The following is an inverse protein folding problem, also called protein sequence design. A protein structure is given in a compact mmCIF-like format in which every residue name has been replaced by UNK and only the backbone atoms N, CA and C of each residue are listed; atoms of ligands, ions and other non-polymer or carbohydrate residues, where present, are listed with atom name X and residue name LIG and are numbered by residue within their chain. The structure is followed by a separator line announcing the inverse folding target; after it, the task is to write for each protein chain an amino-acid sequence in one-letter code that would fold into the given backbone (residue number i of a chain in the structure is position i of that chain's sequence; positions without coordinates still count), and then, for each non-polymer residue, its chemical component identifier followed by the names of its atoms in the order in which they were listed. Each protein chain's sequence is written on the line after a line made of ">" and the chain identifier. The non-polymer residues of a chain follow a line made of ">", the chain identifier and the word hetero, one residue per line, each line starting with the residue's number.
data_IF_686922446023
#
_entry.id   IF_686922446023
#
_cell.length_a   1.000
_cell.length_b   1.000
_cell.length_c   1.000
_cell.angle_alpha   90.00
_cell.angle_beta   90.00
_cell.angle_gamma   90.00
#
_symmetry.space_group_name_H-M   'P 1'
#
loop_
_entity.id
_entity.type
_entity.pdbx_description
1 polymer ?
#
# COMPACT_ATOMS: atom_id res chain seq x y z
N UNK A 1 13.29 55.25 -10.83
CA UNK A 1 12.64 53.46 -10.47
C UNK A 1 12.97 53.10 -12.24
N UNK A 2 14.07 51.59 -11.48
CA UNK A 2 14.31 51.22 -12.94
C UNK A 2 13.37 50.11 -13.32
N UNK A 3 13.00 49.99 -14.59
CA UNK A 3 12.49 48.91 -15.31
C UNK A 3 12.71 47.34 -15.27
N UNK A 4 14.23 46.86 -15.03
CA UNK A 4 15.04 45.94 -14.24
C UNK A 4 14.52 45.33 -12.90
N UNK A 5 14.31 46.07 -12.01
CA UNK A 5 13.65 45.99 -10.65
C UNK A 5 12.16 45.26 -10.35
N UNK A 6 11.37 45.82 -11.68
CA UNK A 6 10.20 45.88 -11.63
C UNK A 6 9.83 43.96 -12.14
N UNK A 7 10.95 44.37 -13.42
CA UNK A 7 10.79 42.30 -13.98
C UNK A 7 11.21 41.40 -12.94
N UNK A 8 11.88 41.70 -12.05
CA UNK A 8 12.62 40.85 -10.84
C UNK A 8 11.71 40.51 -10.26
N UNK A 9 10.81 41.56 -9.55
CA UNK A 9 9.51 41.69 -8.51
C UNK A 9 8.53 40.56 -9.06
N UNK A 10 7.92 41.19 -10.47
CA UNK A 10 7.01 40.82 -11.15
C UNK A 10 7.59 38.64 -11.22
N UNK A 11 8.78 38.35 -11.53
CA UNK A 11 9.05 37.47 -11.64
C UNK A 11 9.21 36.69 -10.12
N UNK A 12 9.66 37.20 -9.09
CA UNK A 12 9.42 36.41 -7.88
C UNK A 12 8.13 36.68 -7.34
N UNK A 13 7.08 37.32 -7.31
CA UNK A 13 5.68 37.25 -6.91
C UNK A 13 5.12 36.16 -7.97
N UNK A 14 5.51 35.37 -9.07
CA UNK A 14 4.97 34.31 -9.72
C UNK A 14 5.24 32.96 -9.47
N UNK A 15 6.46 33.25 -8.46
CA UNK A 15 7.29 32.13 -8.04
C UNK A 15 6.17 31.34 -6.84
N UNK A 16 5.84 32.46 -5.92
CA UNK A 16 5.87 32.08 -4.61
C UNK A 16 4.14 31.42 -4.82
N UNK A 17 3.41 31.79 -5.80
CA UNK A 17 2.01 30.90 -5.56
C UNK A 17 2.25 29.57 -6.60
N UNK A 18 3.03 29.94 -7.34
CA UNK A 18 3.69 28.23 -7.56
C UNK A 18 4.23 27.33 -7.03
N UNK A 19 4.68 28.18 -6.11
CA UNK A 19 5.75 26.93 -4.61
C UNK A 19 4.42 26.51 -4.12
N UNK A 20 3.00 27.18 -3.53
CA UNK A 20 2.35 27.15 -2.31
C UNK A 20 1.21 25.95 -3.48
N UNK A 21 1.39 25.71 -4.48
CA UNK A 21 0.53 24.91 -5.28
C UNK A 21 1.48 23.76 -5.43
N UNK A 22 2.37 23.52 -5.86
CA UNK A 22 3.30 22.61 -5.62
C UNK A 22 2.90 21.80 -4.01
N UNK A 23 3.21 22.17 -2.96
CA UNK A 23 3.16 22.13 -1.88
C UNK A 23 1.76 21.86 -1.28
N UNK A 24 1.13 22.49 -1.77
CA UNK A 24 -0.64 21.84 -1.64
C UNK A 24 -0.96 20.36 -2.47
N UNK A 25 -0.35 20.50 -3.29
CA UNK A 25 -0.62 19.17 -4.02
C UNK A 25 -0.11 17.97 -3.46
N UNK A 26 1.36 18.25 -3.26
CA UNK A 26 2.13 17.32 -2.21
C UNK A 26 1.39 16.71 -1.23
N UNK A 27 0.43 17.65 -0.53
CA UNK A 27 0.01 17.57 1.07
C UNK A 27 -1.34 16.74 0.54
N UNK A 28 -1.79 16.95 -0.84
CA UNK A 28 -3.01 16.36 -1.23
C UNK A 28 -2.81 14.89 -1.40
N UNK A 29 -2.04 14.75 -2.00
CA UNK A 29 -1.25 12.87 -2.37
C UNK A 29 -1.14 12.79 -1.14
N UNK A 30 0.04 13.29 -0.02
CA UNK A 30 0.09 12.52 1.43
C UNK A 30 -0.99 11.78 1.96
N UNK A 31 -2.19 13.12 2.04
CA UNK A 31 -3.30 12.81 2.24
C UNK A 31 -4.51 11.59 2.23
N UNK A 32 -4.26 11.32 0.47
CA UNK A 32 -4.72 10.59 -0.38
C UNK A 32 -3.79 9.02 0.26
N UNK A 33 -2.89 8.97 0.35
CA UNK A 33 -1.77 7.93 0.89
C UNK A 33 -2.17 7.60 1.70
N UNK A 34 -2.37 8.56 2.87
CA UNK A 34 -2.46 8.32 5.16
C UNK A 34 -4.44 7.57 4.82
N UNK A 35 -5.19 7.78 3.65
CA UNK A 35 -6.28 7.18 3.58
C UNK A 35 -6.30 5.89 3.11
N UNK A 36 -5.80 5.64 1.94
CA UNK A 36 -5.29 4.57 1.36
C UNK A 36 -5.05 3.06 2.63
N UNK A 37 -3.79 3.77 3.21
CA UNK A 37 -3.07 3.32 4.49
C UNK A 37 -3.84 2.38 5.37
N UNK A 38 -4.88 3.48 5.85
CA UNK A 38 -5.57 3.58 6.67
C UNK A 38 -6.52 2.24 6.20
N UNK A 39 -7.34 2.57 5.11
CA UNK A 39 -8.17 1.43 4.43
C UNK A 39 -7.43 -0.11 4.32
N UNK A 40 -6.79 0.20 4.14
CA UNK A 40 -5.74 -1.51 3.72
C UNK A 40 -5.23 -1.81 5.43
N UNK A 41 -5.11 -1.03 5.99
CA UNK A 41 -5.11 -1.60 7.30
C UNK A 41 -6.11 -1.87 8.17
N UNK A 42 -7.50 -1.44 8.02
CA UNK A 42 -8.81 -1.61 8.57
C UNK A 42 -8.91 -2.90 7.73
N UNK A 43 -8.96 -3.11 6.57
CA UNK A 43 -9.21 -4.61 5.44
C UNK A 43 -8.40 -5.85 6.35
N UNK A 44 -7.01 -5.73 6.64
CA UNK A 44 -6.34 -6.73 7.14
C UNK A 44 -6.57 -6.95 8.56
N UNK A 45 -7.01 -6.10 9.35
CA UNK A 45 -8.24 -6.00 11.17
C UNK A 45 -9.00 -6.74 11.04
N UNK A 46 -10.01 -6.46 9.16
CA UNK A 46 -11.35 -7.27 9.14
C UNK A 46 -10.93 -8.72 9.18
N UNK A 47 -9.68 -9.01 8.31
CA UNK A 47 -9.56 -10.28 7.64
C UNK A 47 -9.22 -11.14 8.96
N UNK A 48 -7.90 -10.27 9.94
CA UNK A 48 -8.02 -11.02 11.17
C UNK A 48 -8.41 -11.62 11.86
N UNK A 49 -9.69 -10.57 12.39
CA UNK A 49 -10.75 -10.68 12.87
C UNK A 49 -11.49 -11.51 12.62
N UNK A 50 -12.04 -11.98 11.29
CA UNK A 50 -12.50 -13.27 10.77
C UNK A 50 -12.18 -14.42 10.95
N UNK A 51 -10.57 -14.51 11.00
CA UNK A 51 -10.15 -15.70 10.86
C UNK A 51 -9.96 -16.18 12.52
N UNK A 52 -9.48 -15.04 13.66
CA UNK A 52 -10.00 -15.19 15.17
C UNK A 52 -11.24 -15.72 15.39
N UNK A 53 -12.33 -15.32 14.72
CA UNK A 53 -13.54 -15.68 15.17
C UNK A 53 -13.51 -16.97 14.48
N UNK A 54 -13.28 -17.61 13.09
CA UNK A 54 -12.90 -19.05 13.11
C UNK A 54 -12.46 -20.14 13.76
N UNK A 55 -11.57 -19.69 14.10
CA UNK A 55 -10.20 -20.42 15.44
C UNK A 55 -11.29 -20.41 16.33
N UNK A 56 -12.08 -19.29 16.99
CA UNK A 56 -12.81 -19.49 18.14
C UNK A 56 -13.84 -20.62 18.25
N UNK A 57 -14.61 -20.46 16.44
CA UNK A 57 -15.57 -21.76 16.43
C UNK A 57 -15.12 -22.98 16.25
N UNK A 58 -13.75 -23.18 16.05
CA UNK A 58 -12.89 -24.94 15.87
C UNK A 58 -13.19 -24.95 17.45
N UNK A 59 -12.50 -24.38 18.52
CA UNK A 59 -12.57 -23.99 19.62
C UNK A 59 -13.24 -24.67 20.48
N UNK A 60 -14.58 -24.34 20.14
CA UNK A 60 -15.56 -24.86 20.38
C UNK A 60 -16.12 -25.89 20.24
N UNK A 61 -16.07 -25.92 19.03
CA UNK A 61 -16.62 -27.65 17.93
C UNK A 61 -15.77 -28.98 18.67
N UNK A 62 -14.32 -28.81 18.98
CA UNK A 62 -13.32 -29.79 19.93
C UNK A 62 -13.96 -30.07 21.03
N UNK A 63 -14.80 -28.69 22.00
CA UNK A 63 -15.22 -29.05 23.10
C UNK A 63 -13.96 -28.42 24.51
N UNK A 64 -13.36 -28.11 23.59
CA UNK A 64 -12.94 -27.03 24.76
C UNK A 64 -13.90 -26.03 25.95
N UNK A 65 -12.91 -25.50 26.20
CA UNK A 65 -14.04 -24.81 27.40
C UNK A 65 -14.69 -23.99 27.32
N UNK A 66 -15.68 -23.34 28.49
CA UNK A 66 -16.39 -22.29 27.76
C UNK A 66 -15.90 -21.44 27.43
N UNK A 67 -17.04 -20.22 26.95
CA UNK A 67 -16.34 -19.16 26.18
C UNK A 67 -15.68 -17.94 26.76
N UNK A 68 -15.96 -18.07 28.24
CA UNK A 68 -14.96 -17.13 29.22
C UNK A 68 -13.51 -17.42 29.31
N UNK A 69 -13.87 -18.88 29.71
CA UNK A 69 -12.30 -20.00 29.85
C UNK A 69 -11.36 -19.58 28.27
N UNK A 70 -11.97 -20.16 27.17
CA UNK A 70 -11.40 -19.62 26.17
C UNK A 70 -10.99 -18.38 25.69
N UNK A 71 -11.84 -17.14 26.06
CA UNK A 71 -11.62 -15.83 26.38
C UNK A 71 -10.10 -15.14 27.13
N UNK A 72 -10.84 -16.03 28.53
CA UNK A 72 -9.11 -15.63 29.39
C UNK A 72 -7.55 -16.05 28.83
N UNK A 73 -7.62 -17.47 28.37
CA UNK A 73 -6.61 -17.81 27.82
C UNK A 73 -6.11 -17.40 26.50
N UNK A 74 -7.40 -16.53 25.74
CA UNK A 74 -6.93 -15.45 24.47
C UNK A 74 -5.78 -14.42 25.12
N UNK A 75 -6.15 -13.61 26.41
CA UNK A 75 -6.02 -12.64 26.96
C UNK A 75 -7.12 -11.53 26.68
N UNK A 76 -8.48 -12.41 25.93
CA UNK A 76 -9.19 -11.00 25.13
C UNK A 76 -10.76 -11.04 26.86
N UNK A 77 -11.53 -9.98 26.32
CA UNK A 77 -13.13 -9.59 27.55
C UNK A 77 -13.61 -10.49 26.86
N UNK A 78 -14.64 -11.66 27.51
CA UNK A 78 -15.42 -12.15 26.92
C UNK A 78 -16.75 -11.93 25.97
N UNK A 79 -16.84 -10.49 26.03
CA UNK A 79 -17.76 -9.92 24.98
C UNK A 79 -16.82 -9.65 23.38
N UNK A 80 -15.53 -9.44 23.72
CA UNK A 80 -15.30 -9.74 22.39
C UNK A 80 -15.15 -11.06 21.47
N UNK A 81 -15.00 -11.96 22.96
CA UNK A 81 -14.95 -12.71 22.33
C UNK A 81 -15.98 -13.83 21.46
N UNK A 82 -16.89 -13.32 22.21
CA UNK A 82 -18.26 -13.37 21.73
C UNK A 82 -18.91 -12.53 20.27
N UNK A 83 -18.20 -11.18 20.13
CA UNK A 83 -18.64 -10.46 18.98
C UNK A 83 -17.49 -10.88 18.07
N UNK A 84 -16.02 -11.86 18.07
CA UNK A 84 -15.59 -12.11 16.90
C UNK A 84 -15.87 -13.79 16.90
N UNK A 85 -16.46 -14.29 17.29
CA UNK A 85 -17.43 -15.58 17.01
C UNK A 85 -18.47 -15.47 16.42
N UNK A 86 -19.11 -14.15 16.18
CA UNK A 86 -20.42 -14.30 15.48
C UNK A 86 -19.83 -13.71 14.06
N UNK A 87 -18.71 -12.90 13.92
CA UNK A 87 -18.17 -12.65 12.34
C UNK A 87 -17.89 -13.53 11.50
N UNK A 88 -17.79 -15.03 11.79
CA UNK A 88 -18.28 -15.76 10.56
C UNK A 88 -19.12 -15.88 9.79
N UNK A 89 -20.52 -15.95 10.96
CA UNK A 89 -21.44 -16.63 10.76
C UNK A 89 -22.18 -15.35 10.01
N UNK A 90 -22.20 -14.21 10.28
CA UNK A 90 -22.12 -13.16 9.39
C UNK A 90 -22.00 -12.73 8.02
N UNK A 91 -20.37 -12.80 7.98
CA UNK A 91 -20.05 -13.09 6.64
C UNK A 91 -20.55 -14.26 5.67
N UNK A 92 -21.09 -15.09 6.05
CA UNK A 92 -21.65 -16.34 5.73
C UNK A 92 -22.82 -15.96 5.27
N UNK A 93 -23.84 -15.15 5.73
CA UNK A 93 -25.05 -14.75 5.86
C UNK A 93 -25.20 -13.89 4.84
N UNK A 94 -24.17 -12.75 4.57
CA UNK A 94 -23.80 -11.26 3.60
C UNK A 94 -23.60 -11.61 2.56
N UNK A 95 -22.97 -13.18 1.85
CA UNK A 95 -23.05 -13.66 0.41
C UNK A 95 -21.38 -12.84 0.16
N UNK A 96 -20.84 -13.17 -0.66
CA UNK A 96 -19.43 -12.80 -1.27
C UNK A 96 -20.02 -10.83 -1.75
N UNK A 97 -18.86 -10.05 -1.56
CA UNK A 97 -19.35 -8.77 -2.05
C UNK A 97 -19.20 -9.24 -3.42
N UNK A 98 -19.99 -8.82 -4.29
CA UNK A 98 -19.55 -8.50 -5.62
C UNK A 98 -19.11 -7.26 -5.37
N UNK A 99 -17.80 -7.40 -6.04
CA UNK A 99 -16.55 -6.22 -6.84
C UNK A 99 -16.69 -6.55 -8.20
N UNK A 100 -17.86 -4.99 -8.20
CA UNK A 100 -17.87 -4.78 -9.92
C UNK A 100 -16.80 -3.86 -9.81
N UNK A 101 -15.59 -4.59 -10.59
CA UNK A 101 -14.57 -4.15 -11.48
C UNK A 101 -14.81 -2.98 -11.89
N UNK A 102 -14.12 -1.78 -11.90
CA UNK A 102 -14.61 -0.23 -12.65
C UNK A 102 -13.91 -0.83 -14.11
N UNK A 103 -15.28 -1.17 -15.33
CA UNK A 103 -14.38 -1.21 -16.41
C UNK A 103 -14.29 -0.39 -16.93
N UNK A 104 -13.25 0.61 -17.10
CA UNK A 104 -12.35 1.70 -17.87
C UNK A 104 -12.76 0.96 -19.46
N UNK A 105 -13.93 1.70 -19.53
CA UNK A 105 -13.83 1.59 -21.54
C UNK A 105 -12.90 2.89 -21.79
N UNK A 106 -11.72 1.79 -22.23
CA UNK A 106 -10.97 2.38 -23.35
C UNK A 106 -11.29 2.17 -24.99
N UNK A 107 -12.40 2.82 -25.37
CA UNK A 107 -13.06 3.51 -26.21
C UNK A 107 -12.05 4.32 -26.97
N UNK A 108 -11.53 3.93 -27.75
CA UNK A 108 -9.95 4.67 -29.30
C UNK A 108 -11.26 5.53 -30.05
N UNK A 109 -10.81 6.68 -29.94
CA UNK A 109 -11.45 7.25 -31.15
C UNK A 109 -10.47 7.91 -31.45
N UNK A 110 -10.10 7.21 -32.62
CA UNK A 110 -9.45 7.39 -33.73
C UNK A 110 -9.14 9.09 -34.56
N UNK A 111 -8.20 9.84 -34.67
CA UNK A 111 -8.58 11.21 -35.46
C UNK A 111 -6.63 10.98 -35.88
N UNK A 112 -6.14 10.15 -37.19
CA UNK A 112 -5.99 10.69 -38.69
C UNK A 112 -5.52 11.84 -38.64
N UNK A 113 -4.14 11.77 -39.76
CA UNK A 113 -3.61 12.51 -40.78
C UNK A 113 -2.63 13.02 -40.19
N UNK A 114 -1.72 12.36 -40.96
CA UNK A 114 -0.21 12.87 -41.93
C UNK A 114 0.70 13.38 -41.32
N UNK A 115 1.89 13.00 -42.32
CA UNK A 115 3.23 13.27 -42.91
C UNK A 115 4.45 13.17 -41.84
N UNK A 116 5.15 12.31 -42.23
CA UNK A 116 6.40 12.34 -42.97
C UNK A 116 7.98 12.43 -41.39
N UNK A 117 8.45 11.81 -41.61
CA UNK A 117 9.94 11.18 -42.24
C UNK A 117 10.50 10.19 -41.77
N UNK A 118 11.04 9.14 -42.62
CA UNK A 118 12.33 8.27 -42.19
C UNK A 118 13.57 9.21 -42.10
N UNK A 119 14.05 8.98 -41.22
CA UNK A 119 15.49 8.27 -41.90
C UNK A 119 16.00 6.83 -40.50
N UNK A 120 16.18 5.67 -41.71
CA UNK A 120 17.58 4.92 -42.13
C UNK A 120 17.78 4.26 -41.19
N UNK A 121 18.14 3.68 -41.34
CA UNK A 121 19.65 2.14 -40.49
C UNK A 121 20.55 2.98 -40.21
N UNK A 122 21.53 2.36 -39.18
CA UNK A 122 23.05 1.99 -39.39
C UNK A 122 23.51 3.47 -37.93
N UNK A 123 22.90 2.47 -36.41
CA UNK A 123 23.96 2.76 -36.15
C UNK A 123 24.32 1.52 -34.91
N UNK A 124 25.28 0.67 -34.50
CA UNK A 124 25.35 0.31 -33.38
C UNK A 124 24.98 -0.54 -32.62
N UNK A 125 24.53 -2.11 -32.79
CA UNK A 125 25.64 -2.72 -32.61
C UNK A 125 26.96 -2.62 -31.45
N UNK A 126 26.62 -3.43 -30.48
CA UNK A 126 27.70 -3.78 -29.23
C UNK A 126 27.19 -3.36 -28.03
N UNK A 127 26.19 -3.80 -27.21
CA UNK A 127 26.28 -4.58 -26.02
C UNK A 127 26.17 -6.05 -25.32
N UNK A 128 26.46 -6.95 -26.43
CA UNK A 128 26.63 -7.68 -25.37
C UNK A 128 27.61 -8.06 -24.44
N UNK A 129 27.59 -8.33 -23.23
CA UNK A 129 28.61 -8.06 -22.05
C UNK A 129 28.55 -8.83 -20.84
N UNK A 130 28.57 -9.93 -20.66
CA UNK A 130 28.54 -10.64 -19.36
C UNK A 130 28.05 -10.13 -18.22
N UNK A 131 27.15 -11.33 -17.70
CA UNK A 131 26.85 -11.65 -16.33
C UNK A 131 27.06 -12.99 -16.34
N UNK A 132 26.86 -13.37 -14.40
CA UNK A 132 27.67 -14.17 -14.21
C UNK A 132 29.32 -14.93 -13.83
N UNK A 133 29.57 -14.72 -13.16
CA UNK A 133 30.87 -15.46 -12.19
C UNK A 133 30.86 -14.94 -10.65
N UNK A 134 31.35 -15.93 -9.97
CA UNK A 134 31.77 -16.23 -8.50
C UNK A 134 30.69 -14.88 -8.32
N UNK A 135 30.13 -16.28 -6.61
CA UNK A 135 30.79 -17.00 -5.63
C UNK A 135 30.63 -16.28 -3.66
N UNK A 136 30.02 -17.16 -3.17
CA UNK A 136 30.25 -17.34 -1.57
C UNK A 136 30.61 -16.20 -1.03
N UNK A 137 29.71 -16.01 -0.08
CA UNK A 137 30.69 -15.86 1.41
C UNK A 137 29.65 -15.46 2.85
N UNK A 138 29.59 -16.99 3.31
CA UNK A 138 29.14 -16.65 4.22
C UNK A 138 29.72 -15.96 5.89
N UNK A 139 29.44 -15.45 6.41
CA UNK A 139 30.41 -15.01 7.73
C UNK A 139 29.23 -14.20 8.68
N UNK A 140 28.31 -14.55 9.96
CA UNK A 140 29.42 -15.08 11.27
C UNK A 140 29.43 -13.91 11.90
N UNK A 141 28.56 -13.87 12.67
CA UNK A 141 28.70 -12.14 13.92
C UNK A 141 28.08 -13.06 15.09
N UNK A 142 29.22 -13.18 15.99
CA UNK A 142 28.81 -13.89 17.21
C UNK A 142 28.61 -12.55 18.21
N UNK A 143 27.67 -12.50 18.61
CA UNK A 143 27.34 -11.77 20.08
C UNK A 143 27.86 -12.43 21.34
N UNK A 144 28.53 -11.22 22.15
CA UNK A 144 28.72 -11.88 23.00
C UNK A 144 28.26 -10.24 24.34
N UNK A 145 27.76 -10.61 25.35
CA UNK A 145 27.43 -9.26 26.14
C UNK A 145 28.58 -9.32 26.99
N UNK A 146 29.13 -7.97 27.25
CA UNK A 146 30.06 -7.12 28.28
C UNK A 146 28.80 -6.87 29.84
N UNK A 147 29.29 -7.89 30.96
CA UNK A 147 28.60 -7.31 32.13
C UNK A 147 29.35 -6.35 32.70
N UNK A 148 29.26 -5.04 33.44
CA UNK A 148 29.82 -4.55 33.98
C UNK A 148 29.29 -4.38 35.68
N UNK A 149 29.69 -4.89 36.67
CA UNK A 149 29.50 -4.54 37.89
C UNK A 149 30.27 -3.48 38.58
#
# INVERSE_FOLDING_TARGET
>A
MSQQTDRQRARRDRFTPQKSRVRRRHAERLVAQVRDTRAQRDALVAELDLRAGRLLAEIKDIGWPTLSETAAACGLPVHEAARLRRLPQQAAETGPPSVQAPTVNASTATADDDRRRAPSDEEQAMAEGTNQDGGSRQAGARYTPRSSS
#
